data_IF_037308346868
#
_entry.id   IF_037308346868
#
_cell.length_a   1.000
_cell.length_b   1.000
_cell.length_c   1.000
_cell.angle_alpha   90.00
_cell.angle_beta   90.00
_cell.angle_gamma   90.00
#
_symmetry.space_group_name_H-M   'P 1'
#
loop_
_entity.id
_entity.type
_entity.pdbx_description
1 polymer ?
#
# COMPACT_ATOMS: atom_id res chain seq x y z
N UNK A 1 -41.74 5.98 -31.46
CA UNK A 1 -40.79 7.07 -30.82
C UNK A 1 -40.00 5.91 -30.48
N UNK A 2 -38.29 5.97 -31.01
CA UNK A 2 -37.42 5.54 -30.10
C UNK A 2 -36.76 6.39 -29.11
N UNK A 3 -36.92 5.94 -27.95
CA UNK A 3 -36.50 7.15 -26.99
C UNK A 3 -35.11 7.15 -26.73
N UNK A 4 -34.54 6.17 -26.61
CA UNK A 4 -33.25 5.48 -25.98
C UNK A 4 -32.24 5.44 -27.02
N UNK A 5 -30.82 5.81 -27.02
CA UNK A 5 -30.01 5.13 -27.97
C UNK A 5 -28.82 4.97 -26.55
N UNK A 6 -28.69 4.02 -26.81
CA UNK A 6 -27.44 3.10 -26.10
C UNK A 6 -26.16 3.51 -26.23
N UNK A 7 -25.53 3.81 -25.10
CA UNK A 7 -24.47 4.42 -25.11
C UNK A 7 -23.64 3.38 -24.36
N UNK A 8 -22.86 2.75 -24.95
CA UNK A 8 -21.45 1.31 -24.08
C UNK A 8 -20.34 2.36 -22.88
N UNK A 9 -20.02 2.25 -22.57
CA UNK A 9 -19.17 2.09 -21.21
C UNK A 9 -18.26 1.13 -20.97
N UNK A 10 -17.75 0.76 -21.69
CA UNK A 10 -16.44 -0.80 -21.52
C UNK A 10 -15.78 0.00 -20.33
N UNK A 11 -15.57 -1.64 -19.42
CA UNK A 11 -13.67 -1.18 -18.39
C UNK A 11 -12.69 -0.76 -18.93
N UNK A 12 -12.48 0.24 -18.53
CA UNK A 12 -11.00 1.38 -19.11
C UNK A 12 -9.95 -0.24 -18.86
N UNK A 13 -8.60 0.38 -19.71
CA UNK A 13 -8.09 -0.47 -19.35
C UNK A 13 -6.83 -0.28 -18.28
N UNK A 14 -5.35 -0.89 -17.73
CA UNK A 14 -4.98 -0.59 -16.72
C UNK A 14 -3.96 0.52 -17.04
N UNK A 15 -3.86 0.70 -17.74
CA UNK A 15 -3.01 2.25 -18.23
C UNK A 15 -3.90 3.44 -18.40
N UNK A 16 -5.70 3.47 -18.06
CA UNK A 16 -6.28 4.01 -18.10
C UNK A 16 -6.38 4.13 -17.05
N UNK A 17 -6.85 3.31 -16.00
CA UNK A 17 -7.15 3.19 -14.69
C UNK A 17 -6.12 3.57 -13.70
N UNK A 18 -4.85 3.16 -14.33
CA UNK A 18 -3.44 4.31 -13.93
C UNK A 18 -3.98 5.65 -13.89
N UNK A 19 -4.46 6.36 -15.28
CA UNK A 19 -4.67 7.92 -15.36
C UNK A 19 -5.57 8.11 -14.48
N UNK A 20 -6.83 7.30 -14.69
CA UNK A 20 -7.88 7.56 -13.25
C UNK A 20 -7.29 7.90 -11.90
N UNK A 21 -6.94 7.04 -11.59
CA UNK A 21 -5.83 6.76 -10.10
C UNK A 21 -5.30 8.43 -10.13
N UNK A 22 -4.33 8.59 -10.93
CA UNK A 22 -3.41 9.83 -10.49
C UNK A 22 -4.36 11.09 -10.70
N UNK A 23 -5.26 11.09 -11.35
CA UNK A 23 -6.55 11.82 -11.58
C UNK A 23 -7.25 11.78 -9.84
N UNK A 24 -7.22 10.77 -9.11
CA UNK A 24 -8.34 10.67 -7.71
C UNK A 24 -7.23 11.04 -6.97
N UNK A 25 -5.89 10.82 -7.17
CA UNK A 25 -4.57 10.72 -5.94
C UNK A 25 -4.46 11.67 -4.85
N UNK A 26 -4.68 13.13 -5.48
CA UNK A 26 -5.29 14.28 -4.46
C UNK A 26 -5.82 13.93 -3.23
N UNK A 27 -7.43 13.94 -3.55
CA UNK A 27 -8.10 13.65 -3.35
C UNK A 27 -8.32 12.60 -2.40
N UNK A 28 -8.29 11.41 -2.59
CA UNK A 28 -7.40 10.63 -1.34
C UNK A 28 -6.58 11.09 -0.36
N UNK A 29 -5.09 11.37 -1.03
CA UNK A 29 -4.17 11.86 0.23
C UNK A 29 -4.89 12.98 0.93
N UNK A 30 -5.91 13.58 0.76
CA UNK A 30 -6.59 14.43 1.56
C UNK A 30 -7.83 13.71 2.63
N UNK A 31 -8.43 13.27 2.07
CA UNK A 31 -9.60 12.33 2.81
C UNK A 31 -8.73 11.78 3.89
N UNK A 32 -7.63 10.53 3.58
CA UNK A 32 -7.04 9.40 4.55
C UNK A 32 -6.09 10.45 5.59
N UNK A 33 -5.74 12.04 4.94
CA UNK A 33 -4.44 12.21 5.22
C UNK A 33 -2.90 11.20 5.53
N UNK A 34 -2.77 10.54 4.23
CA UNK A 34 -1.69 9.87 3.96
C UNK A 34 -1.18 10.59 2.31
N UNK A 35 0.25 9.73 1.98
CA UNK A 35 1.04 10.55 0.79
C UNK A 35 0.79 9.21 -0.05
N UNK A 36 0.29 9.14 -1.10
CA UNK A 36 0.20 7.63 -1.98
C UNK A 36 1.51 7.75 -3.24
N UNK A 37 2.08 6.78 -3.21
CA UNK A 37 3.31 6.92 -4.45
C UNK A 37 2.78 5.94 -5.71
N UNK A 38 3.37 6.78 -6.63
CA UNK A 38 2.64 6.68 -7.80
C UNK A 38 3.04 4.73 -8.44
N UNK A 39 3.83 3.99 -7.78
CA UNK A 39 4.12 2.66 -7.54
C UNK A 39 2.66 1.65 -6.81
N UNK A 40 2.27 2.58 -5.91
CA UNK A 40 0.88 2.05 -5.03
C UNK A 40 0.00 2.09 -5.90
N UNK A 41 -0.23 3.25 -6.60
CA UNK A 41 -1.39 3.14 -7.84
C UNK A 41 -1.16 2.39 -9.01
N UNK A 42 0.24 2.34 -9.47
CA UNK A 42 0.56 1.35 -10.63
C UNK A 42 0.46 -0.32 -10.35
N UNK A 43 0.31 -0.60 -8.71
CA UNK A 43 0.06 -1.80 -8.34
C UNK A 43 -1.16 -1.73 -8.11
N UNK A 44 -1.54 -0.74 -7.71
CA UNK A 44 -3.77 -0.86 -7.35
C UNK A 44 -4.22 -1.52 -8.77
N UNK A 45 -3.58 -0.89 -9.63
CA UNK A 45 -4.00 -1.12 -11.02
C UNK A 45 -3.83 -2.59 -12.00
N UNK A 46 -2.78 -2.78 -11.27
CA UNK A 46 -2.11 -4.61 -11.80
C UNK A 46 -2.55 -5.25 -10.98
N UNK A 47 -2.18 -5.44 -9.92
CA UNK A 47 -2.85 -6.35 -9.07
C UNK A 47 -4.37 -6.83 -9.03
N UNK A 48 -5.07 -5.80 -9.08
CA UNK A 48 -6.41 -5.95 -9.02
C UNK A 48 -6.69 -6.58 -10.69
N UNK A 49 -6.64 -6.01 -11.46
CA UNK A 49 -6.30 -6.60 -12.77
C UNK A 49 -6.34 -8.06 -12.84
N UNK A 50 -5.56 -8.64 -12.03
CA UNK A 50 -4.61 -9.91 -12.35
C UNK A 50 -5.49 -10.88 -11.38
N UNK A 51 -5.74 -10.40 -10.22
CA UNK A 51 -5.70 -11.38 -9.09
C UNK A 51 -7.64 -11.47 -8.34
N UNK A 52 -8.23 -10.30 -8.77
CA UNK A 52 -9.18 -10.07 -8.82
C UNK A 52 -10.44 -10.02 -10.08
N UNK A 53 -11.01 -11.08 -10.38
CA UNK A 53 -11.69 -11.26 -11.56
C UNK A 53 -13.27 -11.26 -11.38
N UNK A 54 -13.64 -11.30 -10.17
CA UNK A 54 -14.57 -10.71 -10.37
C UNK A 54 -15.32 -9.38 -9.78
N UNK A 55 -14.70 -8.72 -10.00
CA UNK A 55 -14.81 -7.19 -10.43
C UNK A 55 -14.15 -5.95 -11.36
N UNK A 56 -14.64 -5.17 -11.91
CA UNK A 56 -14.05 -4.04 -12.92
C UNK A 56 -13.24 -3.31 -12.68
N UNK A 57 -12.43 -3.00 -13.01
CA UNK A 57 -11.69 -1.40 -12.96
C UNK A 57 -12.51 -0.56 -13.62
N UNK A 58 -12.49 0.99 -13.08
CA UNK A 58 -11.37 1.01 -12.15
C UNK A 58 -11.55 1.44 -10.74
N UNK A 59 -12.77 0.96 -10.45
CA UNK A 59 -13.45 0.54 -9.12
C UNK A 59 -12.93 -0.08 -8.52
N UNK A 60 -12.53 -1.64 -8.58
CA UNK A 60 -11.89 -2.58 -7.45
C UNK A 60 -10.40 -1.75 -7.19
N UNK A 61 -9.75 -1.35 -8.33
CA UNK A 61 -8.59 -0.53 -7.75
C UNK A 61 -8.28 0.91 -6.83
N UNK A 62 -9.28 1.16 -7.15
CA UNK A 62 -10.00 2.55 -6.45
C UNK A 62 -9.83 2.04 -4.80
N UNK A 63 -10.85 1.00 -4.92
CA UNK A 63 -10.99 0.44 -3.10
C UNK A 63 -9.65 -0.38 -3.08
N UNK A 64 -8.86 -0.63 -3.25
CA UNK A 64 -7.80 -1.24 -2.99
C UNK A 64 -6.50 0.19 -2.01
N UNK A 65 -6.62 1.36 -2.82
CA UNK A 65 -6.23 2.10 -2.77
C UNK A 65 -6.87 3.15 -1.81
N UNK A 66 -8.15 2.82 -1.38
CA UNK A 66 -9.02 3.79 -0.19
C UNK A 66 -8.64 2.87 0.94
N UNK A 67 -9.07 1.10 0.80
CA UNK A 67 -8.92 0.41 2.22
C UNK A 67 -6.62 0.53 2.52
N UNK A 68 -5.75 0.59 1.59
CA UNK A 68 -4.45 0.83 2.21
C UNK A 68 -4.37 2.56 2.55
N UNK A 69 -5.18 3.33 1.96
CA UNK A 69 -4.77 4.34 2.69
C UNK A 69 -5.76 4.77 3.88
N UNK A 70 -6.92 3.88 4.17
CA UNK A 70 -7.45 4.11 5.50
C UNK A 70 -6.96 3.05 6.88
N UNK A 71 -5.89 1.70 5.99
CA UNK A 71 -5.35 1.02 7.38
C UNK A 71 -3.97 1.63 7.56
N UNK A 72 -3.15 2.69 6.94
CA UNK A 72 -2.45 3.73 6.88
C UNK A 72 -2.56 4.69 8.10
N UNK A 73 -3.73 5.73 7.70
CA UNK A 73 -3.89 6.54 8.47
C UNK A 73 -4.76 5.72 9.70
N UNK A 74 -5.56 4.50 10.59
CA UNK A 74 -5.35 3.76 11.47
C UNK A 74 -4.28 3.37 12.03
N UNK A 75 -2.76 3.75 11.40
CA UNK A 75 -1.77 3.10 12.49
C UNK A 75 -0.99 4.82 12.18
N UNK A 76 -1.21 5.64 11.88
CA UNK A 76 -0.59 6.72 12.22
C UNK A 76 -1.34 7.49 13.40
N UNK A 77 -3.00 7.00 13.40
CA UNK A 77 -3.31 7.50 14.39
C UNK A 77 -3.21 6.88 15.86
N UNK A 78 -2.70 5.32 15.49
CA UNK A 78 -2.13 4.52 17.14
C UNK A 78 -1.29 5.20 17.48
N UNK A 79 -0.59 3.83 18.70
CA UNK A 79 0.43 3.93 18.90
C UNK A 79 1.91 3.38 18.49
N UNK A 80 2.76 3.92 18.35
CA UNK A 80 4.01 3.19 17.91
C UNK A 80 4.36 1.69 18.22
N UNK A 81 4.57 1.02 17.53
CA UNK A 81 4.93 -0.25 18.63
C UNK A 81 6.08 -0.21 19.16
N UNK A 82 7.15 0.56 18.68
CA UNK A 82 8.07 0.92 19.97
C UNK A 82 7.87 1.81 21.12
N UNK A 83 7.27 2.47 20.63
CA UNK A 83 6.36 3.01 22.31
C UNK A 83 5.24 2.30 23.23
N UNK A 84 4.85 1.51 22.24
CA UNK A 84 3.86 0.30 23.13
C UNK A 84 4.59 -0.83 24.22
N UNK A 85 5.47 -1.12 23.09
CA UNK A 85 6.81 -1.99 23.67
C UNK A 85 7.55 -1.87 25.16
N UNK A 86 7.74 -0.26 24.87
CA UNK A 86 8.37 0.32 26.15
C UNK A 86 7.23 0.64 27.30
N UNK A 87 6.23 1.14 27.30
CA UNK A 87 5.12 1.37 27.86
C UNK A 87 4.62 0.10 28.76
N UNK A 88 4.66 -0.92 28.23
CA UNK A 88 4.41 -2.22 28.67
C UNK A 88 5.04 -2.60 29.65
N UNK A 89 6.42 -2.63 28.40
CA UNK A 89 7.73 -3.05 30.06
C UNK A 89 7.77 -2.11 31.55
N UNK A 90 7.03 -0.76 31.34
CA UNK A 90 7.38 -0.03 32.46
C UNK A 90 6.18 -0.77 33.03
N UNK A 91 4.98 -0.82 32.56
CA UNK A 91 4.29 -1.04 33.61
C UNK A 91 4.33 -2.65 34.26
N UNK A 92 5.27 -3.39 33.47
CA UNK A 92 5.75 -4.91 34.68
C UNK A 92 6.51 -4.28 35.62
N UNK A 93 7.38 -3.43 34.98
CA UNK A 93 7.79 -3.63 36.53
C UNK A 93 7.93 -2.19 37.29
N UNK A 94 6.73 -1.68 36.94
CA UNK A 94 6.00 -0.86 37.62
C UNK A 94 5.48 -1.42 39.33
N UNK A 95 4.29 -3.15 38.72
CA UNK A 95 3.72 -3.98 39.67
C UNK A 95 5.04 -4.66 39.98
N UNK A 96 6.06 -4.90 39.59
CA UNK A 96 7.15 -5.81 40.48
C UNK A 96 7.64 -4.75 41.66
N UNK A 97 7.74 -3.59 41.37
CA UNK A 97 8.08 -2.63 42.20
C UNK A 97 7.39 -2.36 43.33
N UNK A 98 6.15 -2.87 43.29
CA UNK A 98 4.96 -2.24 44.25
C UNK A 98 4.76 -3.78 45.04
N UNK A 99 5.00 -4.71 44.39
CA UNK A 99 5.34 -6.06 45.16
C UNK A 99 6.50 -6.00 45.97
N UNK A 100 7.77 -5.88 45.68
CA UNK A 100 9.28 -5.78 45.95
C UNK A 100 9.23 -4.85 47.39
N UNK A 101 8.43 -3.75 47.51
CA UNK A 101 8.21 -2.28 48.19
C UNK A 101 7.11 -3.26 49.71
N UNK A 102 6.77 -4.12 49.65
CA UNK A 102 6.17 -4.99 50.81
C UNK A 102 6.96 -5.72 51.44
N UNK A 103 8.51 -5.90 50.79
CA UNK A 103 9.16 -7.15 50.92
C UNK A 103 9.87 -6.54 52.17
N UNK A 104 10.60 -7.61 52.64
CA UNK A 104 11.49 -7.11 53.74
C UNK A 104 13.29 -7.30 53.77
N UNK A 105 13.39 -8.50 52.96
CA UNK A 105 14.26 -9.12 52.61
C UNK A 105 15.64 -8.52 52.23
N UNK A 106 16.95 -8.78 52.27
CA UNK A 106 17.64 -8.18 51.45
C UNK A 106 18.09 -8.16 50.13
N UNK A 107 17.63 -9.08 49.91
CA UNK A 107 17.44 -9.72 48.23
C UNK A 107 16.61 -8.48 47.52
N UNK A 108 15.22 -8.65 48.21
CA UNK A 108 14.36 -7.61 47.28
C UNK A 108 14.45 -6.28 47.46
N UNK A 109 15.21 -5.80 48.56
CA UNK A 109 15.96 -4.43 48.60
C UNK A 109 16.77 -3.95 47.51
N UNK A 110 17.78 -4.84 47.52
CA UNK A 110 18.79 -4.86 46.28
C UNK A 110 18.20 -4.86 44.95
N UNK A 111 17.08 -5.60 44.72
CA UNK A 111 16.20 -6.23 43.24
C UNK A 111 15.73 -4.72 43.16
N UNK A 112 15.10 -4.18 43.94
CA UNK A 112 13.94 -2.53 44.17
C UNK A 112 14.67 -1.35 43.74
N UNK A 113 16.38 -1.60 44.14
CA UNK A 113 17.17 -0.38 43.86
C UNK A 113 17.23 -0.42 42.08
N UNK A 114 17.72 -1.79 41.87
CA UNK A 114 18.16 -2.35 40.69
C UNK A 114 16.81 -1.78 39.43
N UNK A 115 15.81 -2.58 39.91
CA UNK A 115 14.30 -1.83 39.32
C UNK A 115 14.13 -0.68 38.99
N UNK A 116 14.23 0.38 40.16
CA UNK A 116 13.72 1.31 40.17
C UNK A 116 14.61 2.35 39.24
N UNK A 117 16.13 2.38 39.06
CA UNK A 117 16.92 2.49 37.70
C UNK A 117 16.48 2.28 36.99
N UNK A 118 16.22 0.98 36.28
CA UNK A 118 15.64 0.60 34.95
C UNK A 118 14.79 1.54 34.99
N UNK A 119 13.71 1.17 35.44
CA UNK A 119 12.27 2.15 35.72
C UNK A 119 12.39 3.53 34.74
N UNK A 120 13.47 4.63 36.04
CA UNK A 120 13.73 5.92 35.37
C UNK A 120 14.53 5.77 34.11
N UNK A 121 15.16 4.69 33.48
CA UNK A 121 15.69 4.61 32.23
C UNK A 121 14.68 4.15 31.07
N UNK A 122 14.14 3.23 31.19
CA UNK A 122 12.92 3.28 30.53
C UNK A 122 11.97 4.81 30.53
N UNK A 123 11.06 5.38 31.54
CA UNK A 123 10.89 6.46 31.62
C UNK A 123 11.35 7.63 31.30
N UNK A 124 12.43 7.73 31.01
CA UNK A 124 13.32 8.99 30.21
C UNK A 124 13.26 8.67 28.42
N UNK A 125 13.50 7.25 28.31
CA UNK A 125 13.32 7.06 26.87
C UNK A 125 12.19 6.93 26.27
N UNK A 126 10.86 6.36 26.70
CA UNK A 126 9.36 6.52 26.57
C UNK A 126 8.88 8.03 26.69
N UNK A 127 9.58 8.66 27.15
CA UNK A 127 9.00 10.58 27.33
C UNK A 127 9.99 10.97 26.33
N UNK A 128 11.04 10.41 25.80
CA UNK A 128 11.80 10.63 24.64
C UNK A 128 10.56 10.28 23.30
N UNK A 129 10.77 9.30 23.23
CA UNK A 129 9.87 8.59 22.20
C UNK A 129 8.69 9.20 21.87
N UNK A 130 7.82 9.17 22.96
CA UNK A 130 6.64 10.17 22.80
C UNK A 130 6.50 11.51 22.59
N UNK A 131 7.38 12.22 22.75
CA UNK A 131 7.96 13.31 22.12
C UNK A 131 8.09 13.85 21.15
N UNK A 132 8.76 12.99 20.24
CA UNK A 132 8.82 12.64 19.01
C UNK A 132 7.68 12.41 18.27
N UNK A 133 7.25 11.12 18.68
CA UNK A 133 5.79 10.86 18.13
C UNK A 133 4.26 11.65 17.84
N UNK A 134 4.43 12.69 18.74
CA UNK A 134 3.73 13.64 19.04
C UNK A 134 4.11 15.02 17.97
N UNK A 135 5.43 15.08 17.90
CA UNK A 135 6.01 16.06 17.06
C UNK A 135 5.66 15.19 15.60
N UNK A 136 5.60 14.33 15.26
CA UNK A 136 5.76 13.81 13.75
C UNK A 136 4.32 14.10 13.41
N UNK A 137 3.09 13.22 14.70
CA UNK A 137 2.12 13.07 14.43
C UNK A 137 1.08 14.84 14.20
N UNK A 138 1.88 15.72 14.72
CA UNK A 138 1.19 16.75 14.56
C UNK A 138 1.19 17.69 13.22
N UNK A 139 2.64 17.22 12.41
CA UNK A 139 3.28 17.74 11.83
C UNK A 139 2.28 17.42 9.79
N UNK A 140 2.11 15.85 10.21
CA UNK A 140 1.13 15.08 9.77
C UNK A 140 -0.20 15.75 9.30
N UNK A 141 -0.92 16.26 10.63
CA UNK A 141 -1.87 16.94 10.48
C UNK A 141 -2.13 18.23 9.96
N UNK A 142 -0.96 19.25 10.52
CA UNK A 142 -0.52 20.43 9.53
C UNK A 142 -0.74 20.42 8.23
N UNK A 143 -0.37 19.42 7.80
CA UNK A 143 0.45 18.96 6.35
C UNK A 143 -1.57 18.74 5.57
N UNK A 144 -2.27 18.00 6.81
CA UNK A 144 -3.36 17.67 5.98
C UNK A 144 -4.39 18.65 5.92
N UNK A 145 -4.35 19.64 6.95
CA UNK A 145 -4.89 20.66 7.28
C UNK A 145 -4.96 21.84 6.09
N UNK A 146 -3.61 21.82 5.44
CA UNK A 146 -3.28 23.03 4.51
C UNK A 146 -3.29 22.22 2.95
N UNK A 147 -3.51 21.09 3.21
CA UNK A 147 -3.92 20.31 1.49
C UNK A 147 -5.56 20.34 1.75
N UNK A 148 -6.23 19.90 2.51
CA UNK A 148 -7.62 20.70 2.47
C UNK A 148 -7.92 21.64 2.08
N UNK A 149 -7.42 22.66 2.47
CA UNK A 149 -7.66 24.04 2.15
C UNK A 149 -7.16 24.38 0.76
N UNK A 150 -6.23 23.91 0.45
CA UNK A 150 -5.40 23.73 -1.33
C UNK A 150 -6.77 23.34 -1.94
N UNK A 151 -7.23 22.15 -1.65
CA UNK A 151 -8.36 21.28 -2.43
C UNK A 151 -9.72 22.54 -2.42
N UNK A 152 -9.99 23.12 -1.39
CA UNK A 152 -11.21 24.27 -1.58
C UNK A 152 -10.93 25.44 -2.38
N UNK A 153 -9.75 25.47 -2.05
CA UNK A 153 -9.53 27.01 -2.99
C UNK A 153 -9.28 26.38 -4.68
N UNK A 154 -9.10 25.59 -4.92
CA UNK A 154 -8.85 24.98 -6.44
C UNK A 154 -10.57 24.50 -6.85
N UNK A 155 -11.32 24.05 -5.96
CA UNK A 155 -12.53 23.94 -6.24
C UNK A 155 -12.96 25.31 -6.31
N UNK A 156 -12.87 26.46 -5.76
CA UNK A 156 -13.32 27.86 -5.63
C UNK A 156 -12.93 28.44 -6.60
N UNK A 157 -11.58 27.97 -7.32
CA UNK A 157 -11.62 28.55 -8.75
C UNK A 157 -12.20 28.32 -9.49
N UNK A 158 -12.37 26.95 -9.89
CA UNK A 158 -13.19 26.45 -10.77
C UNK A 158 -14.54 26.86 -10.85
N UNK A 159 -15.29 27.37 -9.81
CA UNK A 159 -16.36 27.74 -9.63
C UNK A 159 -16.66 29.20 -10.15
N UNK A 160 -15.11 29.75 -9.52
CA UNK A 160 -15.13 31.37 -10.38
C UNK A 160 -15.04 31.66 -11.82
N UNK A 161 -14.17 30.85 -12.18
CA UNK A 161 -13.61 30.75 -13.46
C UNK A 161 -15.52 30.39 -14.51
N UNK A 162 -16.29 29.17 -13.73
CA UNK A 162 -17.21 28.98 -14.04
C UNK A 162 -18.66 30.08 -14.44
N UNK A 163 -18.23 30.61 -13.29
CA UNK A 163 -19.12 32.56 -13.02
C UNK A 163 -18.77 33.53 -13.87
N UNK A 164 -17.41 33.06 -14.55
CA UNK A 164 -17.12 34.00 -15.63
C UNK A 164 -16.18 35.43 -14.64
N UNK A 165 -16.05 35.08 -13.16
CA UNK A 165 -15.58 36.48 -12.15
C UNK A 165 -14.08 35.80 -12.30
N UNK A 166 -13.33 36.29 -13.16
CA UNK A 166 -12.01 35.80 -13.98
C UNK A 166 -10.93 36.82 -12.96
N UNK A 167 -11.55 37.84 -12.49
CA UNK A 167 -10.45 38.71 -11.26
C UNK A 167 -10.70 38.03 -9.90
N UNK A 168 -11.51 37.34 -9.45
CA UNK A 168 -11.43 36.48 -8.09
C UNK A 168 -10.66 35.37 -8.72
N UNK A 169 -10.95 34.50 -9.58
CA UNK A 169 -9.81 33.51 -10.39
C UNK A 169 -8.96 33.51 -10.26
N UNK A 170 -8.19 34.35 -10.57
CA UNK A 170 -6.89 35.10 -10.57
C UNK A 170 -6.66 35.43 -9.64
N UNK A 171 -6.91 36.17 -8.59
CA UNK A 171 -6.43 36.55 -7.25
C UNK A 171 -6.37 35.08 -6.11
N UNK A 172 -7.02 33.81 -6.46
CA UNK A 172 -7.26 32.72 -5.83
C UNK A 172 -5.94 31.61 -6.40
N UNK A 173 -5.88 31.70 -7.49
CA UNK A 173 -5.44 30.69 -8.72
C UNK A 173 -3.54 31.87 -8.44
N UNK A 174 -3.58 32.76 -8.58
CA UNK A 174 -1.97 33.07 -8.61
C UNK A 174 -1.36 34.15 -6.74
N UNK A 175 -2.43 33.90 -5.98
CA UNK A 175 -2.05 34.59 -4.69
C UNK A 175 -2.15 32.97 -4.08
N UNK A 176 -3.28 32.92 -3.61
CA UNK A 176 -3.63 31.93 -2.51
C UNK A 176 -3.23 30.68 -2.87
N UNK A 177 -3.53 30.06 -3.63
CA UNK A 177 -3.35 28.70 -4.10
C UNK A 177 -1.52 28.69 -4.43
N UNK A 178 -0.44 29.53 -4.96
CA UNK A 178 0.42 29.16 -4.95
C UNK A 178 1.14 29.40 -3.63
N UNK A 179 0.49 30.45 -2.80
CA UNK A 179 0.94 30.54 -1.42
C UNK A 179 0.47 29.36 -0.78
N UNK A 180 -0.24 28.82 -1.07
CA UNK A 180 -0.28 27.30 -0.14
C UNK A 180 0.13 26.09 -0.77
N UNK A 181 0.42 25.48 -1.83
CA UNK A 181 1.36 24.75 -2.12
C UNK A 181 3.07 24.67 -1.76
N UNK A 182 2.88 26.25 -1.74
CA UNK A 182 4.84 26.73 -1.19
C UNK A 182 4.43 26.28 0.58
N UNK A 183 3.62 26.62 1.04
CA UNK A 183 3.48 26.06 2.68
C UNK A 183 3.37 24.65 3.00
N UNK A 184 2.85 23.98 1.97
CA UNK A 184 2.60 22.64 1.67
C UNK A 184 4.00 21.92 1.55
N UNK A 185 4.38 22.20 1.05
CA UNK A 185 6.36 21.95 0.59
C UNK A 185 7.23 22.40 1.35
N UNK A 186 6.77 23.16 1.81
CA UNK A 186 7.97 23.59 3.38
C UNK A 186 7.42 22.44 4.53
N UNK A 187 6.08 22.68 4.92
CA UNK A 187 5.22 21.45 5.74
C UNK A 187 5.74 19.85 5.69
N UNK A 188 6.22 19.76 4.19
CA UNK A 188 6.43 18.09 4.05
C UNK A 188 7.74 17.96 3.96
N UNK A 189 8.74 18.86 3.82
CA UNK A 189 10.36 19.51 3.46
C UNK A 189 10.50 19.31 5.17
N UNK A 190 9.92 19.87 6.21
CA UNK A 190 10.24 19.69 7.47
C UNK A 190 10.02 18.22 8.08
N UNK A 191 8.66 17.86 7.82
CA UNK A 191 8.40 17.02 8.23
C UNK A 191 9.50 15.78 7.89
N UNK A 192 10.56 15.47 6.29
CA UNK A 192 10.58 15.13 6.36
C UNK A 192 12.34 14.84 6.84
N UNK A 193 12.90 16.47 7.39
CA UNK A 193 13.71 16.34 7.83
C UNK A 193 13.80 15.77 9.72
N UNK A 194 12.34 15.96 10.04
CA UNK A 194 11.86 15.36 11.86
C UNK A 194 12.66 13.73 11.16
N UNK A 195 11.72 13.00 10.75
CA UNK A 195 12.00 11.42 9.85
C UNK A 195 13.09 11.38 9.30
N UNK A 196 14.12 11.96 9.48
CA UNK A 196 15.64 11.70 9.30
C UNK A 196 15.87 11.73 10.52
N UNK A 197 15.98 12.09 11.90
CA UNK A 197 16.48 11.62 12.88
C UNK A 197 15.89 10.53 13.88
N UNK A 198 14.72 10.53 13.20
CA UNK A 198 13.81 8.95 13.98
C UNK A 198 12.60 9.13 13.27
N UNK A 199 12.54 8.08 12.11
CA UNK A 199 11.37 7.50 11.52
C UNK A 199 10.64 6.88 12.22
N UNK A 200 9.18 7.30 13.19
CA UNK A 200 8.30 6.79 13.54
C UNK A 200 6.91 6.19 13.18
N UNK A 201 6.43 7.03 12.21
CA UNK A 201 5.45 7.30 11.40
C UNK A 201 5.63 6.95 9.90
N UNK A 202 4.91 5.92 9.59
CA UNK A 202 4.39 5.91 7.69
C UNK A 202 3.45 6.62 7.58
N UNK A 203 3.80 7.76 6.42
CA UNK A 203 2.48 8.14 6.05
C UNK A 203 2.50 8.17 4.24
N UNK A 204 3.21 7.10 3.89
CA UNK A 204 3.16 6.75 2.44
C UNK A 204 2.67 5.15 2.37
N UNK A 205 1.84 5.61 1.63
CA UNK A 205 1.12 3.77 0.82
C UNK A 205 2.06 3.69 0.01
N UNK A 206 2.60 2.05 -0.01
CA UNK A 206 3.94 1.90 -0.71
C UNK A 206 3.08 0.58 -1.97
N UNK A 207 3.52 0.28 -2.61
CA UNK A 207 3.39 -1.03 -3.22
C UNK A 207 3.03 -2.22 -2.92
N UNK A 208 3.53 -2.30 -1.44
CA UNK A 208 3.50 -3.24 -0.81
C UNK A 208 2.18 -3.66 0.39
N UNK A 209 1.68 -1.87 0.81
CA UNK A 209 0.48 -1.64 1.59
C UNK A 209 -0.62 -2.38 0.70
N UNK A 210 -0.60 -2.40 -0.51
CA UNK A 210 -1.82 -2.55 -2.01
C UNK A 210 -1.67 -4.24 -1.62
N UNK A 211 -0.66 -4.88 -2.12
CA UNK A 211 0.16 -6.10 -2.25
C UNK A 211 -0.78 -6.83 -0.68
N UNK A 212 -0.45 -6.36 0.40
CA UNK A 212 -0.79 -6.85 1.40
C UNK A 212 -2.63 -6.65 1.57
N UNK A 213 -3.37 -5.27 1.18
CA UNK A 213 -4.65 -5.92 1.02
C UNK A 213 -5.03 -6.56 -0.05
N UNK A 214 -4.50 -7.14 -1.30
CA UNK A 214 -4.89 -7.67 -2.01
C UNK A 214 -4.83 -9.63 -1.97
N UNK A 215 -3.92 -9.08 -1.12
CA UNK A 215 -3.01 -11.04 -0.33
C UNK A 215 -4.74 -10.99 0.60
N UNK A 216 -4.94 -10.29 1.54
CA UNK A 216 -6.21 -10.04 2.63
C UNK A 216 -7.51 -10.77 1.56
N UNK A 217 -7.43 -9.94 0.63
CA UNK A 217 -8.67 -10.46 -0.23
C UNK A 217 -9.11 -11.17 -0.82
N UNK A 218 -7.71 -11.99 -1.38
CA UNK A 218 -7.72 -13.04 -2.27
C UNK A 218 -6.85 -14.46 -1.71
N UNK A 219 -6.37 -14.36 -0.54
CA UNK A 219 -5.66 -15.53 0.17
C UNK A 219 -4.55 -15.47 -0.52
N UNK A 220 -4.27 -14.81 -1.77
CA UNK A 220 -2.94 -15.06 -1.88
C UNK A 220 -1.31 -14.49 -0.70
N UNK A 221 -0.50 -15.21 -0.81
CA UNK A 221 0.56 -14.82 -0.02
C UNK A 221 1.54 -13.89 -0.14
N UNK A 222 1.66 -12.52 0.37
CA UNK A 222 2.56 -11.16 -0.35
C UNK A 222 3.65 -11.64 -0.99
N UNK A 223 3.91 -12.23 -0.78
CA UNK A 223 5.45 -13.06 -1.22
C UNK A 223 5.36 -13.22 -2.90
N UNK A 224 4.07 -14.12 -3.26
CA UNK A 224 3.77 -14.57 -4.16
C UNK A 224 3.23 -12.97 -5.23
N UNK A 225 2.60 -11.96 -4.33
CA UNK A 225 2.03 -10.71 -5.54
C UNK A 225 3.09 -9.93 -5.53
N UNK A 226 4.24 -9.74 -4.78
CA UNK A 226 5.72 -8.87 -4.85
C UNK A 226 6.55 -9.57 -5.91
N UNK A 227 6.29 -10.73 -6.14
CA UNK A 227 7.29 -11.53 -7.52
C UNK A 227 6.91 -10.69 -8.87
N UNK A 228 7.88 -10.22 -9.37
CA UNK A 228 7.84 -9.59 -10.75
C UNK A 228 7.60 -10.75 -11.47
N UNK A 229 6.46 -10.50 -12.71
CA UNK A 229 6.23 -11.28 -13.52
C UNK A 229 7.04 -11.87 -14.05
N UNK A 230 8.38 -11.04 -14.58
CA UNK A 230 9.53 -11.59 -15.46
C UNK A 230 10.57 -12.52 -14.40
N UNK A 231 10.56 -12.42 -12.90
CA UNK A 231 11.14 -13.50 -12.06
C UNK A 231 10.33 -14.44 -12.11
N UNK A 232 9.30 -14.75 -11.75
CA UNK A 232 8.07 -15.88 -11.87
C UNK A 232 7.83 -16.73 -12.86
N UNK A 233 8.07 -16.29 -14.21
CA UNK A 233 8.16 -16.87 -15.51
C UNK A 233 9.73 -17.34 -15.72
N UNK A 234 10.64 -16.62 -15.57
CA UNK A 234 11.77 -17.31 -15.57
C UNK A 234 12.13 -18.71 -14.56
N UNK A 235 11.79 -18.75 -13.78
CA UNK A 235 10.88 -19.59 -12.25
C UNK A 235 10.28 -20.85 -12.87
N UNK A 236 9.79 -20.53 -14.29
CA UNK A 236 8.13 -21.08 -14.51
C UNK A 236 8.51 -23.00 -14.52
N UNK A 237 9.54 -23.55 -15.27
CA UNK A 237 9.73 -24.72 -15.27
C UNK A 237 10.23 -25.52 -14.26
N UNK A 238 10.90 -24.67 -13.16
CA UNK A 238 11.20 -25.42 -11.93
C UNK A 238 9.84 -25.50 -11.02
N UNK A 239 9.00 -23.96 -11.16
CA UNK A 239 7.78 -24.30 -10.34
C UNK A 239 6.48 -25.28 -10.85
N UNK A 240 6.50 -26.01 -11.96
CA UNK A 240 6.07 -26.59 -12.62
C UNK A 240 6.31 -28.22 -12.34
N UNK A 241 7.64 -28.12 -12.13
CA UNK A 241 8.90 -29.98 -11.77
C UNK A 241 8.60 -30.28 -10.29
N UNK A 242 7.54 -28.93 -9.56
CA UNK A 242 7.40 -29.16 -7.79
C UNK A 242 6.23 -30.07 -8.11
N UNK A 243 5.40 -30.38 -9.25
CA UNK A 243 4.35 -31.08 -9.11
C UNK A 243 4.32 -32.12 -10.29
N UNK A 244 5.06 -31.57 -11.32
CA UNK A 244 5.18 -32.69 -12.14
C UNK A 244 6.61 -33.36 -12.80
N UNK A 245 6.50 -34.72 -12.57
CA UNK A 245 7.83 -35.31 -12.20
C UNK A 245 8.09 -35.63 -13.65
N UNK A 246 9.32 -35.49 -14.56
CA UNK A 246 9.74 -35.76 -15.90
C UNK A 246 8.66 -35.21 -16.78
N UNK A 247 8.39 -35.45 -17.83
CA UNK A 247 7.68 -34.39 -18.99
C UNK A 247 8.61 -33.40 -19.26
N UNK A 248 9.88 -33.64 -19.47
CA UNK A 248 10.61 -31.79 -19.37
C UNK A 248 10.54 -31.14 -20.61
N UNK A 249 10.48 -32.15 -21.74
CA UNK A 249 9.88 -31.43 -23.10
C UNK A 249 9.03 -30.64 -23.23
N UNK A 250 7.66 -31.27 -22.48
CA UNK A 250 6.28 -30.93 -22.47
C UNK A 250 6.52 -29.57 -21.71
N UNK A 251 7.12 -29.36 -20.47
CA UNK A 251 6.79 -28.24 -19.86
C UNK A 251 7.69 -26.82 -19.93
N UNK A 252 9.21 -27.42 -20.42
CA UNK A 252 9.57 -26.51 -21.70
C UNK A 252 8.83 -26.10 -22.60
N UNK A 253 8.16 -26.56 -23.08
CA UNK A 253 7.54 -26.23 -24.53
C UNK A 253 6.54 -24.94 -23.94
N UNK A 254 5.75 -25.58 -22.99
CA UNK A 254 4.98 -24.77 -22.50
C UNK A 254 5.55 -23.42 -22.22
N UNK A 255 6.26 -23.53 -21.37
CA UNK A 255 7.15 -22.60 -20.64
C UNK A 255 7.31 -21.02 -20.90
N UNK A 256 8.02 -21.98 -22.95
CA UNK A 256 8.52 -20.83 -23.85
C UNK A 256 7.79 -20.10 -24.45
N UNK A 257 6.19 -21.25 -25.04
CA UNK A 257 5.50 -20.62 -25.75
C UNK A 257 5.01 -19.24 -24.55
N UNK A 258 4.47 -19.62 -23.22
CA UNK A 258 3.59 -18.48 -22.50
C UNK A 258 5.11 -17.42 -21.95
N UNK A 259 6.13 -17.49 -22.11
CA UNK A 259 7.35 -16.38 -21.96
C UNK A 259 6.73 -15.93 -23.38
N UNK A 260 7.25 -16.32 -24.36
CA UNK A 260 6.82 -15.77 -25.98
C UNK A 260 5.70 -14.48 -25.85
N UNK A 261 4.46 -15.25 -25.27
CA UNK A 261 3.35 -14.76 -25.42
C UNK A 261 3.51 -13.75 -24.45
N UNK A 262 3.93 -13.55 -23.35
CA UNK A 262 3.75 -12.29 -22.41
C UNK A 262 5.08 -11.17 -22.60
N UNK A 263 5.88 -11.32 -23.59
CA UNK A 263 7.07 -10.86 -24.17
C UNK A 263 6.22 -10.17 -25.32
N UNK A 264 5.23 -10.23 -25.61
CA UNK A 264 4.46 -9.49 -26.80
C UNK A 264 5.28 -9.70 -28.34
N UNK A 265 5.80 -11.07 -28.02
CA UNK A 265 6.50 -11.61 -29.39
C UNK A 265 5.30 -12.41 -30.06
N UNK A 266 3.93 -12.71 -29.99
CA UNK A 266 2.88 -12.93 -30.63
C UNK A 266 1.32 -12.11 -30.61
N UNK A 267 0.61 -12.83 -31.79
CA UNK A 267 -0.47 -11.36 -32.18
C UNK A 267 -1.24 -11.38 -30.86
N UNK A 268 -1.40 -10.61 -31.25
CA UNK A 268 -2.32 -10.00 -29.24
C UNK A 268 -3.63 -10.38 -29.43
N UNK A 269 -4.56 -10.78 -30.23
CA UNK A 269 -5.62 -11.67 -31.09
C UNK A 269 -5.82 -13.13 -30.93
N UNK A 270 -4.40 -13.45 -30.52
CA UNK A 270 -4.81 -15.19 -30.25
C UNK A 270 -4.51 -15.17 -28.74
N UNK A 271 -5.13 -17.00 -28.22
CA UNK A 271 -4.52 -16.71 -27.14
C UNK A 271 -3.20 -16.95 -26.42
N UNK A 272 -2.77 -16.73 -25.19
CA UNK A 272 -1.59 -16.78 -24.36
C UNK A 272 -0.84 -18.01 -24.96
N UNK A 273 -1.39 -19.54 -25.41
CA UNK A 273 -0.82 -20.59 -25.60
C UNK A 273 -1.90 -21.55 -26.29
N UNK A 274 -1.25 -22.00 -27.46
CA UNK A 274 -2.52 -23.31 -28.10
C UNK A 274 -1.48 -24.70 -27.82
N UNK A 275 -1.81 -25.49 -27.26
CA UNK A 275 -1.26 -26.79 -26.82
C UNK A 275 -2.08 -28.08 -27.28
N UNK A 276 -1.50 -29.10 -28.10
CA UNK A 276 -2.06 -30.15 -28.10
C UNK A 276 -1.27 -31.38 -27.70
N UNK A 277 -1.50 -31.93 -26.48
CA UNK A 277 -1.06 -32.69 -25.86
C UNK A 277 -1.14 -34.40 -26.39
N UNK A 278 -0.09 -34.50 -26.73
CA UNK A 278 -0.21 -36.33 -27.18
C UNK A 278 0.63 -36.90 -26.26
N UNK A 279 0.14 -38.26 -26.21
CA UNK A 279 0.55 -39.55 -25.62
C UNK A 279 -0.15 -40.41 -24.83
N UNK A 280 0.35 -41.03 -23.74
CA UNK A 280 -0.98 -42.46 -22.91
C UNK A 280 -1.48 -41.54 -21.66
N UNK A 281 -2.26 -42.04 -21.19
CA UNK A 281 -3.15 -41.60 -20.34
C UNK A 281 -2.43 -41.85 -18.96
N UNK A 282 -2.55 -41.06 -18.18
CA UNK A 282 -2.04 -41.01 -16.83
C UNK A 282 -0.78 -40.21 -16.63
N UNK A 283 0.48 -40.24 -17.65
CA UNK A 283 1.54 -39.34 -17.64
C UNK A 283 1.34 -38.09 -17.12
N UNK A 284 0.97 -37.79 -16.70
CA UNK A 284 1.02 -36.45 -16.49
C UNK A 284 0.02 -35.10 -17.17
N UNK A 285 -0.77 -35.35 -18.13
CA UNK A 285 -1.22 -34.21 -19.14
C UNK A 285 -2.26 -33.56 -18.59
N UNK A 286 -2.97 -33.89 -17.85
CA UNK A 286 -4.16 -33.67 -16.86
C UNK A 286 -3.33 -32.23 -15.28
N UNK A 287 -2.18 -32.94 -15.11
CA UNK A 287 -1.68 -32.36 -14.20
C UNK A 287 -0.79 -31.19 -14.36
N UNK A 288 -0.28 -31.42 -15.84
CA UNK A 288 0.63 -29.81 -16.23
C UNK A 288 -0.86 -28.71 -16.83
N UNK A 289 -1.77 -29.46 -17.18
CA UNK A 289 -3.09 -28.06 -17.51
C UNK A 289 -2.98 -27.79 -16.10
N UNK A 290 -3.51 -28.82 -15.06
CA UNK A 290 -4.19 -27.70 -13.43
C UNK A 290 -2.56 -26.72 -12.71
N UNK A 291 -1.42 -27.49 -13.19
CA UNK A 291 -0.20 -27.10 -12.45
C UNK A 291 -0.10 -25.32 -13.25
N UNK A 292 -0.28 -25.46 -14.56
CA UNK A 292 -0.47 -24.47 -15.54
C UNK A 292 -1.40 -23.45 -15.33
N UNK A 293 -2.50 -24.01 -14.64
CA UNK A 293 -3.58 -22.71 -14.03
C UNK A 293 -3.48 -22.14 -13.20
N UNK A 294 -2.98 -23.03 -11.60
CA UNK A 294 -2.62 -22.28 -10.49
C UNK A 294 -1.03 -21.49 -10.41
N UNK A 295 -0.49 -21.84 -11.65
CA UNK A 295 1.01 -21.00 -12.13
C UNK A 295 0.58 -19.59 -13.21
N UNK A 296 -0.43 -19.72 -13.39
CA UNK A 296 -0.96 -18.20 -14.01
C UNK A 296 -1.67 -17.39 -13.21
#
# INVERSE_FOLDING_TARGET
>A
ERRFQPVYVGEPTVEDTISILRGLRERYEVHHGVRILDGALVAAAVLSSRYINDRFLPDKAIDLVDEAGSKLRMEIDSMPVELDEVERRIRQLEIEREALRKETDAASKDRLVKLEKELADLKESSKGLRADWEKQKAAIAEIREKKSRLEQVRTDVEKAERAADFAKAAELKYGTLVNLEREVAQAEAKLAELQQRHKMLTEEVTPEDIAEVVGKWTGIPVSKLVEGEVGKLLKMEERLHERIVGQDEAVTAVANAVRRARAGMQDPNRPLGSFLFLGPTGVGKTLLAKALAEFL
#
